data_IF_385891892644
#
_entry.id   IF_385891892644
#
_cell.length_a   1.000
_cell.length_b   1.000
_cell.length_c   1.000
_cell.angle_alpha   90.00
_cell.angle_beta   90.00
_cell.angle_gamma   90.00
#
_symmetry.space_group_name_H-M   'P 1'
#
loop_
_entity.id
_entity.type
_entity.pdbx_description
1 polymer ?
#
# COMPACT_ATOMS: atom_id res chain seq x y z
N UNK A 1 25.42 -6.79 -5.19
CA UNK A 1 26.95 -6.09 -5.57
C UNK A 1 27.12 -5.44 -6.09
N UNK A 2 26.77 -5.53 -7.65
CA UNK A 2 26.42 -4.59 -8.54
C UNK A 2 25.91 -2.78 -8.09
N UNK A 3 24.81 -3.06 -7.86
CA UNK A 3 23.63 -2.17 -7.78
C UNK A 3 24.37 -1.17 -6.68
N UNK A 4 25.18 -1.85 -5.56
CA UNK A 4 25.81 -1.17 -4.80
C UNK A 4 27.23 -0.49 -4.43
N UNK A 5 27.84 -1.05 -5.38
CA UNK A 5 28.60 -0.61 -6.42
C UNK A 5 28.52 1.42 -6.96
N UNK A 6 27.86 0.60 -7.75
CA UNK A 6 26.45 1.88 -8.70
C UNK A 6 25.99 2.92 -7.76
N UNK A 7 25.65 2.69 -6.70
CA UNK A 7 24.91 3.90 -5.98
C UNK A 7 26.34 4.47 -4.88
N UNK A 8 27.43 3.71 -4.26
CA UNK A 8 28.29 4.24 -4.20
C UNK A 8 29.44 5.02 -5.11
N UNK A 9 29.32 4.74 -6.19
CA UNK A 9 30.22 5.77 -7.41
C UNK A 9 29.56 6.58 -7.56
N UNK A 10 28.08 6.59 -7.36
CA UNK A 10 27.22 8.53 -7.64
C UNK A 10 27.47 9.11 -6.18
N UNK A 11 28.08 8.54 -5.35
CA UNK A 11 28.45 9.36 -4.18
C UNK A 11 30.08 10.23 -4.50
N UNK A 12 30.52 9.34 -4.95
CA UNK A 12 31.95 9.86 -5.25
C UNK A 12 33.06 8.61 -4.36
N UNK A 13 32.62 7.63 -3.73
CA UNK A 13 33.68 7.19 -2.73
C UNK A 13 34.40 5.83 -3.58
N UNK A 14 35.70 5.82 -3.35
CA UNK A 14 36.28 4.95 -3.57
C UNK A 14 35.88 3.42 -3.53
N UNK A 15 35.36 2.42 -3.79
CA UNK A 15 35.13 1.52 -3.13
C UNK A 15 36.65 0.70 -3.45
N UNK A 16 36.70 -0.08 -2.22
CA UNK A 16 38.12 -1.00 -2.28
C UNK A 16 37.41 -2.53 -2.61
N UNK A 17 38.07 -3.71 -3.28
CA UNK A 17 37.69 -4.84 -3.00
C UNK A 17 37.17 -5.47 -2.17
N UNK A 18 37.28 -5.08 -0.80
CA UNK A 18 37.73 -5.40 0.10
C UNK A 18 35.78 -5.04 0.94
N UNK A 19 35.65 -4.10 0.58
CA UNK A 19 34.58 -3.29 1.02
C UNK A 19 33.23 -3.90 0.54
N UNK A 20 33.47 -4.52 -1.25
CA UNK A 20 32.64 -5.28 -1.67
C UNK A 20 32.53 -6.83 -1.22
N UNK A 21 33.29 -7.24 -0.54
CA UNK A 21 33.42 -8.61 0.04
C UNK A 21 33.18 -8.35 1.48
N UNK A 22 32.84 -7.74 2.30
CA UNK A 22 32.65 -7.06 2.95
C UNK A 22 30.97 -7.09 3.11
N UNK A 23 30.82 -6.41 2.29
CA UNK A 23 29.20 -6.12 1.59
C UNK A 23 28.75 -7.63 1.34
N UNK A 24 29.39 -8.46 1.06
CA UNK A 24 28.48 -9.83 0.08
C UNK A 24 28.65 -10.62 1.38
N UNK A 25 29.23 -10.83 2.35
CA UNK A 25 29.07 -10.85 3.67
C UNK A 25 27.79 -11.19 4.03
N UNK A 26 27.91 -9.75 4.45
CA UNK A 26 26.92 -8.99 5.15
C UNK A 26 25.69 -9.11 4.53
N UNK A 27 25.34 -9.19 3.22
CA UNK A 27 24.02 -9.77 2.78
C UNK A 27 24.05 -11.20 2.67
N UNK A 28 25.32 -12.07 3.29
CA UNK A 28 25.33 -13.90 2.75
C UNK A 28 25.03 -13.85 1.87
N UNK A 29 25.63 -13.56 0.08
CA UNK A 29 25.64 -13.63 -0.77
C UNK A 29 26.83 -14.99 -1.25
N UNK A 30 27.74 -15.09 -0.35
CA UNK A 30 28.24 -16.09 -0.11
C UNK A 30 27.66 -17.45 -0.38
N UNK A 31 26.44 -17.58 0.06
CA UNK A 31 25.82 -18.67 0.24
C UNK A 31 24.78 -19.18 -1.15
N UNK A 32 24.59 -20.38 -1.34
CA UNK A 32 24.01 -20.94 -2.31
C UNK A 32 22.57 -20.07 -2.29
N UNK A 33 21.74 -19.69 -3.51
CA UNK A 33 20.54 -19.36 -3.14
C UNK A 33 19.38 -20.00 -2.58
N UNK A 34 19.56 -21.48 -2.43
CA UNK A 34 17.86 -22.00 -1.89
C UNK A 34 18.73 -22.24 -0.31
N UNK A 35 20.04 -21.96 0.02
CA UNK A 35 20.19 -22.24 1.63
C UNK A 35 19.72 -20.53 2.31
N UNK A 36 19.96 -19.58 1.67
CA UNK A 36 19.44 -17.91 2.01
C UNK A 36 18.19 -17.99 1.41
N UNK A 37 17.49 -18.41 1.15
CA UNK A 37 15.71 -18.05 0.77
C UNK A 37 15.29 -19.26 1.71
N UNK A 38 15.84 -20.34 2.18
CA UNK A 38 15.51 -21.41 3.37
C UNK A 38 15.69 -20.32 4.74
N UNK A 39 16.92 -19.72 5.05
CA UNK A 39 17.21 -19.08 5.98
C UNK A 39 16.48 -18.20 6.12
N UNK A 40 16.09 -16.90 4.67
CA UNK A 40 15.21 -15.87 5.19
C UNK A 40 13.50 -16.23 5.64
N UNK A 41 13.29 -16.90 4.94
CA UNK A 41 11.92 -17.83 5.13
C UNK A 41 11.82 -17.83 6.96
N UNK A 42 13.12 -18.82 7.58
CA UNK A 42 12.90 -19.17 8.64
C UNK A 42 13.15 -17.96 9.80
N UNK A 43 13.76 -16.66 9.25
CA UNK A 43 14.03 -15.17 9.88
C UNK A 43 12.66 -14.35 10.09
N UNK A 44 11.94 -14.73 8.55
CA UNK A 44 10.37 -13.72 8.63
C UNK A 44 9.53 -14.44 9.45
N UNK A 45 9.21 -15.99 9.34
CA UNK A 45 8.07 -16.95 9.81
C UNK A 45 8.60 -16.36 11.45
N UNK A 46 9.61 -17.19 11.82
CA UNK A 46 9.94 -17.56 13.37
C UNK A 46 10.71 -16.16 14.27
N UNK A 47 11.26 -15.02 13.23
CA UNK A 47 11.63 -13.80 14.11
C UNK A 47 11.25 -12.74 13.55
N UNK A 48 10.42 -12.68 12.76
CA UNK A 48 9.72 -11.52 12.50
C UNK A 48 10.69 -10.36 11.37
N UNK A 49 11.74 -10.76 11.12
CA UNK A 49 12.93 -9.78 10.78
C UNK A 49 12.81 -10.04 9.33
N UNK A 50 12.82 -9.06 8.12
CA UNK A 50 12.75 -9.35 7.19
C UNK A 50 14.09 -8.68 6.30
N UNK A 51 14.44 -8.44 7.25
CA UNK A 51 16.21 -7.50 6.76
C UNK A 51 16.44 -6.94 6.27
N UNK A 52 17.07 -6.02 5.69
CA UNK A 52 17.76 -4.68 5.66
C UNK A 52 17.62 -4.47 4.03
N UNK A 53 17.25 -3.14 3.80
CA UNK A 53 16.93 -2.34 2.13
C UNK A 53 18.44 -2.72 2.11
N UNK A 54 18.42 -3.09 0.66
CA UNK A 54 20.33 -2.50 0.23
C UNK A 54 19.98 -1.35 -0.20
N UNK A 55 18.71 -0.68 -0.39
CA UNK A 55 18.79 0.69 -1.22
C UNK A 55 18.97 1.98 0.05
N UNK A 56 18.02 1.78 0.68
CA UNK A 56 17.79 2.67 2.06
C UNK A 56 18.62 2.34 2.93
N UNK A 57 19.95 1.60 3.34
CA UNK A 57 20.46 0.64 4.86
C UNK A 57 19.36 0.78 5.58
N UNK A 58 18.08 0.23 5.79
CA UNK A 58 17.39 0.91 6.75
C UNK A 58 16.54 -0.47 7.06
N UNK A 59 16.23 -0.89 9.23
CA UNK A 59 15.57 -2.20 8.27
C UNK A 59 14.35 -2.24 7.77
N UNK A 60 14.05 -3.08 7.22
CA UNK A 60 12.93 -3.21 6.40
C UNK A 60 11.05 -3.39 7.55
N UNK A 61 11.64 -3.63 8.53
CA UNK A 61 10.55 -4.43 9.73
C UNK A 61 10.01 -2.48 9.92
N UNK A 62 11.28 -1.87 10.20
CA UNK A 62 11.22 -0.04 10.53
C UNK A 62 9.99 0.26 9.64
N UNK A 63 10.49 0.08 8.01
CA UNK A 63 9.84 0.64 6.76
C UNK A 63 8.21 0.06 6.74
N UNK A 64 8.22 -1.36 7.00
CA UNK A 64 6.65 -2.07 6.94
C UNK A 64 5.80 -1.40 8.20
N UNK A 65 6.12 -1.46 9.42
CA UNK A 65 5.32 -1.38 10.61
C UNK A 65 4.13 -0.24 10.58
N UNK A 66 4.83 0.82 10.07
CA UNK A 66 3.33 1.76 10.13
C UNK A 66 2.99 2.07 8.91
N UNK A 67 3.31 1.29 7.55
CA UNK A 67 2.80 1.20 6.44
C UNK A 67 1.64 -0.03 6.09
N UNK A 68 2.25 -0.92 7.44
CA UNK A 68 1.35 -2.49 7.00
C UNK A 68 0.10 -1.88 8.10
N UNK A 69 0.07 -1.47 8.94
CA UNK A 69 -1.13 -0.86 9.86
C UNK A 69 -1.76 0.06 9.12
N UNK A 70 -1.50 1.03 8.21
CA UNK A 70 -2.35 2.02 7.64
C UNK A 70 -3.16 1.07 6.54
N UNK A 71 -2.20 0.10 6.00
CA UNK A 71 -3.26 -0.28 4.69
C UNK A 71 -3.97 -1.86 5.41
N UNK A 72 -3.67 -1.92 6.61
CA UNK A 72 -4.70 -3.49 6.97
C UNK A 72 -6.03 -2.08 7.58
N UNK A 73 -6.05 -1.08 8.19
CA UNK A 73 -6.77 -0.26 8.45
C UNK A 73 -7.82 0.30 7.46
N UNK A 74 -7.49 0.36 6.42
CA UNK A 74 -8.17 1.01 5.28
C UNK A 74 -8.58 -0.32 4.82
N UNK A 75 -7.87 -1.62 4.54
CA UNK A 75 -8.36 -2.72 3.99
C UNK A 75 -9.86 -2.96 4.79
N UNK A 76 -9.37 -2.72 6.02
CA UNK A 76 -10.63 -3.64 7.17
C UNK A 76 -11.98 -2.31 7.05
N UNK A 77 -11.62 -0.95 6.75
CA UNK A 77 -12.85 -0.13 6.54
C UNK A 77 -13.69 -0.56 5.24
N UNK A 78 -12.81 -0.42 4.09
CA UNK A 78 -13.22 -1.19 2.90
C UNK A 78 -14.36 -2.25 3.02
N UNK A 79 -13.88 -3.02 3.56
CA UNK A 79 -14.58 -4.55 3.57
C UNK A 79 -15.80 -4.54 4.32
N UNK A 80 -15.66 -3.65 5.71
CA UNK A 80 -16.61 -2.96 6.55
C UNK A 80 -17.72 -2.29 5.88
N UNK A 81 -17.60 -1.00 5.27
CA UNK A 81 -18.33 -0.29 4.44
C UNK A 81 -19.07 -1.65 3.43
N UNK A 82 -18.09 -2.44 2.59
CA UNK A 82 -18.80 -3.05 1.44
C UNK A 82 -20.07 -4.17 1.79
N UNK A 83 -19.95 -4.42 3.27
CA UNK A 83 -20.88 -5.45 3.58
C UNK A 83 -21.60 -4.65 4.12
N UNK A 84 -21.76 -3.29 4.95
CA UNK A 84 -22.84 -2.61 5.38
C UNK A 84 -23.66 -1.57 4.13
N UNK A 85 -23.24 -1.98 3.18
CA UNK A 85 -23.65 -1.69 1.97
C UNK A 85 -24.50 -2.47 1.07
N UNK A 86 -23.26 -3.81 0.85
CA UNK A 86 -24.14 -4.84 0.46
C UNK A 86 -25.27 -5.60 0.76
N UNK A 87 -24.99 -5.64 2.14
CA UNK A 87 -25.86 -6.66 2.96
C UNK A 87 -27.60 -6.25 2.43
N UNK A 88 -27.87 -5.02 3.32
CA UNK A 88 -28.92 -4.11 2.85
C UNK A 88 -29.62 -4.50 1.51
N UNK A 89 -28.45 -3.85 0.40
CA UNK A 89 -29.25 -3.77 -0.64
C UNK A 89 -29.71 -5.08 -1.49
N UNK A 90 -28.77 -6.34 -1.32
CA UNK A 90 -29.24 -7.66 -1.47
C UNK A 90 -30.10 -8.21 -0.85
N UNK A 91 -30.76 -8.33 0.29
CA UNK A 91 -31.62 -8.11 1.37
C UNK A 91 -32.91 -7.33 0.44
N UNK A 92 -33.19 -6.52 0.27
CA UNK A 92 -33.52 -5.60 -0.19
C UNK A 92 -34.35 -5.97 -1.72
N UNK A 93 -33.49 -6.09 -2.61
CA UNK A 93 -32.97 -6.76 -3.93
C UNK A 93 -33.97 -8.70 -4.03
N UNK A 94 -33.60 -8.93 -2.77
CA UNK A 94 -34.25 -10.30 -2.85
C UNK A 94 -35.92 -10.43 -2.22
N UNK A 95 -36.03 -9.67 -1.41
CA UNK A 95 -37.85 -9.53 -0.91
C UNK A 95 -38.59 -8.77 -1.76
N UNK A 96 -37.81 -7.43 -2.42
CA UNK A 96 -39.17 -6.95 -3.32
C UNK A 96 -39.25 -7.55 -4.54
N UNK A 97 -40.76 -6.78 -4.84
CA UNK A 97 -41.54 -7.45 -5.98
C UNK A 97 -41.45 -6.02 -6.70
N UNK A 98 -40.94 -5.48 -6.76
CA UNK A 98 -40.42 -3.65 -7.72
C UNK A 98 -39.72 -4.42 -9.01
N UNK A 99 -39.63 -4.76 -9.98
CA UNK A 99 -38.77 -4.75 -11.14
C UNK A 99 -37.74 -3.84 -11.81
N UNK A 100 -38.26 -2.47 -11.26
CA UNK A 100 -37.62 -1.65 -11.76
C UNK A 100 -36.39 -1.12 -10.80
N UNK A 101 -36.55 -1.16 -9.45
CA UNK A 101 -35.44 -1.39 -8.28
C UNK A 101 -34.62 -2.71 -8.39
N UNK A 102 -35.24 -3.68 -8.76
CA UNK A 102 -34.48 -4.91 -8.82
C UNK A 102 -33.52 -4.55 -10.26
N UNK A 103 -33.83 -4.05 -11.44
CA UNK A 103 -32.85 -3.94 -12.65
C UNK A 103 -31.83 -2.89 -12.48
N UNK A 104 -32.72 -1.74 -11.61
CA UNK A 104 -31.70 -0.75 -11.19
C UNK A 104 -30.28 -1.13 -10.40
N UNK A 105 -31.00 -1.88 -9.24
CA UNK A 105 -29.76 -2.67 -8.43
C UNK A 105 -28.66 -3.67 -9.36
N UNK A 106 -29.17 -4.21 -10.30
CA UNK A 106 -28.32 -4.79 -10.81
C UNK A 106 -27.40 -4.26 -11.82
N UNK A 107 -27.95 -2.84 -12.54
CA UNK A 107 -27.18 -2.35 -13.44
C UNK A 107 -26.21 -1.46 -13.08
N UNK A 108 -26.42 -1.00 -11.72
CA UNK A 108 -25.39 -0.26 -10.86
C UNK A 108 -24.48 -1.57 -10.43
N UNK A 109 -24.91 -2.80 -10.53
CA UNK A 109 -24.00 -3.00 -10.04
C UNK A 109 -22.77 -4.07 -11.26
N UNK A 110 -23.67 -4.37 -12.48
CA UNK A 110 -22.95 -4.56 -13.52
C UNK A 110 -21.86 -3.27 -13.91
N UNK A 111 -22.44 -1.56 -13.91
CA UNK A 111 -21.62 -0.84 -14.06
C UNK A 111 -20.48 -1.05 -13.10
N UNK A 112 -20.43 -1.06 -11.82
CA UNK A 112 -19.73 -1.18 -10.72
C UNK A 112 -18.38 -2.59 -11.24
N UNK A 113 -18.77 -3.12 -11.52
CA UNK A 113 -18.05 -4.50 -12.31
C UNK A 113 -17.15 -4.50 -13.28
N UNK A 114 -17.76 -3.46 -14.39
CA UNK A 114 -17.48 -3.36 -15.32
C UNK A 114 -16.37 -1.86 -15.54
N UNK A 115 -16.24 -1.11 -14.34
CA UNK A 115 -15.41 -0.27 -14.37
C UNK A 115 -13.72 -0.68 -13.59
N UNK A 116 -12.80 -1.07 -14.32
CA UNK A 116 -11.58 -1.13 -13.07
C UNK A 116 -11.44 -0.68 -12.37
N UNK A 117 -10.99 -0.70 -11.17
CA UNK A 117 -10.76 0.27 -9.61
C UNK A 117 -9.88 1.18 -10.07
N UNK A 118 -8.70 1.27 -10.97
CA UNK A 118 -7.64 1.42 -10.79
C UNK A 118 -8.02 3.22 -11.51
N UNK A 119 -8.98 2.72 -13.30
CA UNK A 119 -9.73 3.69 -13.49
C UNK A 119 -10.54 4.96 -13.15
N UNK A 120 -11.50 4.11 -12.23
CA UNK A 120 -12.39 4.90 -11.40
C UNK A 120 -11.40 5.61 -10.32
N UNK A 121 -10.13 5.49 -9.64
CA UNK A 121 -9.26 6.66 -8.76
C UNK A 121 -8.67 7.05 -9.44
N UNK A 122 -8.35 6.67 -10.92
CA UNK A 122 -7.54 7.74 -11.69
C UNK A 122 -8.81 9.11 -12.36
N UNK A 123 -9.97 8.54 -12.33
CA UNK A 123 -11.02 9.17 -12.87
C UNK A 123 -10.96 10.61 -11.05
N UNK A 124 -11.65 10.07 -10.42
CA UNK A 124 -11.79 10.69 -9.50
C UNK A 124 -10.83 11.48 -9.25
N UNK A 125 -9.53 10.97 -8.81
CA UNK A 125 -7.97 11.94 -8.44
C UNK A 125 -8.12 13.11 -9.58
N UNK A 126 -8.19 12.93 -10.60
CA UNK A 126 -8.25 14.01 -12.31
C UNK A 126 -9.36 15.22 -11.50
N UNK A 127 -10.93 14.61 -11.55
CA UNK A 127 -11.80 15.04 -10.85
C UNK A 127 -11.47 16.23 -9.62
N UNK A 128 -10.76 15.57 -9.01
CA UNK A 128 -10.47 16.28 -7.74
C UNK A 128 -9.65 17.19 -7.64
N UNK A 129 -8.21 16.73 -8.42
CA UNK A 129 -7.49 18.17 -8.37
C UNK A 129 -7.84 19.19 -10.00
N UNK A 130 -8.57 18.42 -10.56
CA UNK A 130 -9.19 20.29 -11.54
C UNK A 130 -10.26 21.09 -10.98
N UNK A 131 -11.05 20.28 -10.50
CA UNK A 131 -12.52 20.93 -9.33
C UNK A 131 -12.14 21.91 -8.18
N UNK A 132 -10.88 21.26 -7.30
CA UNK A 132 -10.41 21.75 -6.05
C UNK A 132 -8.86 21.91 -6.32
N UNK A 133 -8.28 21.79 -7.34
CA UNK A 133 -6.93 22.39 -7.15
C UNK A 133 -5.86 22.11 -6.40
N UNK A 134 -6.21 20.29 -5.66
CA UNK A 134 -5.74 19.66 -4.99
C UNK A 134 -5.69 18.71 -5.75
N UNK A 135 -4.59 17.72 -5.29
CA UNK A 135 -4.20 16.57 -5.40
C UNK A 135 -4.38 15.76 -4.84
N UNK A 136 -5.31 14.78 -4.29
CA UNK A 136 -5.70 13.77 -3.23
C UNK A 136 -4.75 12.31 -3.90
N UNK A 137 -3.45 12.78 -4.00
CA UNK A 137 -2.58 11.68 -4.40
C UNK A 137 -2.30 10.69 -3.50
N UNK A 138 -2.59 11.35 -2.42
CA UNK A 138 -1.80 10.45 -1.48
C UNK A 138 -3.08 10.01 0.31
N UNK A 139 -2.76 9.56 1.00
CA UNK A 139 -3.17 9.38 2.36
C UNK A 139 -3.11 10.58 3.21
N UNK A 140 -1.99 11.27 2.87
CA UNK A 140 -1.92 12.31 4.07
C UNK A 140 -1.13 13.51 2.84
N UNK A 141 -1.62 15.11 3.30
CA UNK A 141 -1.20 15.87 2.66
C UNK A 141 0.71 16.26 3.54
N UNK A 142 0.95 16.93 2.42
CA UNK A 142 2.50 17.17 2.14
C UNK A 142 2.63 17.54 3.67
N UNK A 143 2.26 18.16 4.23
CA UNK A 143 2.86 18.95 5.79
C UNK A 143 2.59 17.36 6.63
N UNK A 144 1.72 16.59 6.43
CA UNK A 144 1.24 15.42 7.78
C UNK A 144 2.21 14.17 7.56
N UNK A 145 2.91 14.01 6.15
CA UNK A 145 4.02 12.88 5.36
C UNK A 145 4.42 12.26 6.45
N UNK A 146 5.59 12.86 6.65
CA UNK A 146 6.57 12.84 7.68
C UNK A 146 6.56 13.11 8.92
N UNK A 147 5.48 13.78 9.56
CA UNK A 147 4.94 14.15 11.01
C UNK A 147 4.70 13.08 11.95
N UNK A 148 4.75 13.10 13.09
CA UNK A 148 4.81 12.41 14.46
C UNK A 148 3.03 11.98 13.76
N UNK A 149 2.39 10.98 14.69
CA UNK A 149 1.28 10.76 14.69
C UNK A 149 0.43 12.24 15.93
N UNK A 150 -0.23 12.74 15.49
CA UNK A 150 -1.47 13.94 16.05
C UNK A 150 -2.59 13.70 15.82
N UNK A 151 -3.32 14.42 16.81
CA UNK A 151 -4.72 14.33 16.26
C UNK A 151 -4.92 15.03 15.23
N UNK A 152 -4.31 15.81 14.59
CA UNK A 152 -4.15 16.62 13.43
C UNK A 152 -4.10 15.74 12.00
N UNK A 153 -3.08 14.98 12.43
CA UNK A 153 -3.01 13.96 11.03
C UNK A 153 -3.61 13.08 11.26
N UNK A 154 -4.63 12.76 12.22
CA UNK A 154 -5.53 11.68 12.11
C UNK A 154 -7.04 11.95 11.49
N UNK A 155 -7.06 13.49 11.42
CA UNK A 155 -8.16 14.27 10.67
C UNK A 155 -7.91 14.47 9.73
N UNK A 156 -6.65 14.72 9.31
CA UNK A 156 -6.02 14.77 7.74
C UNK A 156 -5.61 13.49 7.00
N UNK A 157 -5.65 12.25 7.58
CA UNK A 157 -5.75 10.81 7.35
C UNK A 157 -7.06 10.86 6.87
N UNK A 158 -8.15 11.21 7.78
CA UNK A 158 -9.37 10.95 7.61
C UNK A 158 -10.14 11.13 6.45
N UNK A 159 -9.61 12.76 6.33
CA UNK A 159 -10.07 13.52 5.05
C UNK A 159 -9.56 12.69 4.02
N UNK A 160 -9.08 12.02 3.56
CA UNK A 160 -8.53 11.25 2.44
C UNK A 160 -8.65 10.16 2.43
N UNK A 161 -8.57 8.92 3.40
CA UNK A 161 -8.35 8.12 3.61
C UNK A 161 -10.01 7.38 3.07
N UNK A 162 -11.18 8.16 2.96
CA UNK A 162 -12.58 7.34 2.29
C UNK A 162 -12.13 7.60 0.92
N UNK A 163 -11.25 8.10 -0.12
CA UNK A 163 -11.43 7.43 -1.34
C UNK A 163 -10.40 6.22 -1.38
N UNK A 164 -9.47 5.46 -1.14
CA UNK A 164 -9.44 4.38 -1.37
C UNK A 164 -10.07 3.09 -0.49
N UNK A 165 -11.25 3.69 0.22
CA UNK A 165 -12.13 2.62 1.15
C UNK A 165 -13.32 2.93 -0.02
N UNK A 166 -13.29 3.80 -0.59
CA UNK A 166 -14.81 4.02 -1.97
C UNK A 166 -14.24 3.08 -3.15
N UNK A 167 -12.77 2.70 -3.80
CA UNK A 167 -12.48 2.42 -3.79
C UNK A 167 -12.41 0.68 -4.56
N UNK A 168 -11.97 0.58 -3.64
CA UNK A 168 -11.93 -1.11 -2.57
C UNK A 168 -12.99 -1.14 -2.66
#
# INVERSE_FOLDING_TARGET
AERYIAFKNTQGQNITVEDIRAEERRLGLDRPFLVRAFSWMGDVFFKGEFGDSCILRLNINHLLSDKVWISLGISLAALFFSYLVAIPIGIYSAVSRNPIANNSVRLISYLGLALPSFLLALMIMLTTTVLFGESMSGLFSKEYRDAAWSYAKFMDFMSRAWLPVFIL
#
